data_IF_104911344794
#
_entry.id   IF_104911344794
#
_cell.length_a   1.000
_cell.length_b   1.000
_cell.length_c   1.000
_cell.angle_alpha   90.00
_cell.angle_beta   90.00
_cell.angle_gamma   90.00
#
_symmetry.space_group_name_H-M   'P 1'
#
loop_
_entity.id
_entity.type
_entity.pdbx_description
1 polymer ?
#
# COMPACT_ATOMS: atom_id res chain seq x y z
N UNK A 1 -15.90 14.69 -15.01
CA UNK A 1 -14.70 15.44 -14.89
C UNK A 1 -14.78 16.92 -14.34
N UNK A 2 -15.70 17.65 -14.57
CA UNK A 2 -15.53 18.92 -13.93
C UNK A 2 -15.67 18.62 -12.32
N UNK A 3 -16.57 17.67 -11.99
CA UNK A 3 -16.83 17.14 -10.14
C UNK A 3 -15.56 16.47 -9.63
N UNK A 4 -14.93 15.50 -10.48
CA UNK A 4 -13.34 14.90 -10.54
C UNK A 4 -12.42 15.53 -9.98
N UNK A 5 -12.55 17.32 -11.00
CA UNK A 5 -11.19 18.64 -10.67
C UNK A 5 -11.62 19.07 -9.75
N UNK A 6 -12.82 19.33 -9.21
CA UNK A 6 -13.06 19.81 -7.88
C UNK A 6 -12.67 19.10 -6.73
N UNK A 7 -12.67 18.36 -6.96
CA UNK A 7 -12.56 17.02 -5.80
C UNK A 7 -11.16 17.00 -5.56
N UNK A 8 -10.71 17.21 -6.48
CA UNK A 8 -8.69 16.89 -6.42
C UNK A 8 -8.72 18.12 -6.50
N UNK A 9 -9.08 19.22 -6.19
CA UNK A 9 -8.34 20.86 -5.78
C UNK A 9 -8.62 20.55 -4.19
N UNK A 10 -9.63 20.05 -4.07
CA UNK A 10 -10.07 19.65 -1.98
C UNK A 10 -8.90 19.22 -1.44
N UNK A 11 -8.76 17.72 -2.15
CA UNK A 11 -7.71 16.97 -1.86
C UNK A 11 -6.29 17.37 -1.95
N UNK A 12 -5.87 18.59 -2.66
CA UNK A 12 -4.90 19.50 -2.69
C UNK A 12 -4.62 20.29 -1.97
N UNK A 13 -5.60 20.75 -1.14
CA UNK A 13 -5.40 21.99 -0.05
C UNK A 13 -4.62 21.46 1.30
N UNK A 14 -3.75 22.42 2.00
CA UNK A 14 -3.41 22.32 2.94
C UNK A 14 -3.76 21.47 4.13
N UNK A 15 -5.06 21.36 4.44
CA UNK A 15 -5.75 20.76 5.46
C UNK A 15 -6.91 19.85 4.62
N UNK A 16 -6.92 19.16 3.90
CA UNK A 16 -8.32 18.52 3.39
C UNK A 16 -8.72 17.53 4.09
N UNK A 17 -8.43 16.91 5.11
CA UNK A 17 -9.49 16.25 5.85
C UNK A 17 -10.15 16.87 6.90
N UNK A 18 -9.70 18.82 7.16
CA UNK A 18 -11.26 19.56 7.38
C UNK A 18 -12.12 20.08 6.79
N UNK A 19 -11.77 20.03 5.11
CA UNK A 19 -12.85 20.08 3.67
C UNK A 19 -13.59 18.93 3.91
N UNK A 20 -13.27 17.81 3.55
CA UNK A 20 -14.23 17.01 3.48
C UNK A 20 -14.92 16.29 4.77
N UNK A 21 -14.51 16.70 5.82
CA UNK A 21 -15.33 17.05 7.16
C UNK A 21 -16.27 17.73 7.00
N UNK A 22 -16.05 19.08 6.35
CA UNK A 22 -17.16 19.95 5.81
C UNK A 22 -18.37 19.40 4.79
N UNK A 23 -17.63 18.76 3.76
CA UNK A 23 -18.22 18.25 2.71
C UNK A 23 -19.16 17.13 3.32
N UNK A 24 -19.11 16.85 3.92
CA UNK A 24 -20.02 15.58 5.22
C UNK A 24 -20.96 16.08 5.90
N UNK A 25 -21.02 17.57 6.13
CA UNK A 25 -21.47 18.33 7.14
C UNK A 25 -23.05 18.71 6.48
N UNK A 26 -22.15 19.18 5.01
CA UNK A 26 -23.24 19.32 3.87
C UNK A 26 -23.66 18.61 3.10
N UNK A 27 -23.86 17.15 3.35
CA UNK A 27 -24.01 15.97 2.55
C UNK A 27 -23.66 15.91 1.04
N UNK A 28 -22.38 16.28 0.98
CA UNK A 28 -22.01 16.65 -0.34
C UNK A 28 -21.21 14.78 0.00
N UNK A 29 -21.09 14.32 0.64
CA UNK A 29 -20.23 13.27 1.00
C UNK A 29 -20.85 12.36 0.04
N UNK A 30 -22.16 12.22 0.46
CA UNK A 30 -23.58 11.15 0.45
C UNK A 30 -23.41 11.31 -0.96
N UNK A 31 -23.34 11.85 -1.69
CA UNK A 31 -23.40 12.16 -3.30
C UNK A 31 -22.29 11.50 -3.73
N UNK A 32 -21.30 11.96 -3.46
CA UNK A 32 -19.84 11.98 -4.22
C UNK A 32 -19.19 11.32 -3.45
N UNK A 33 -19.03 10.75 -2.20
CA UNK A 33 -18.32 9.71 -1.96
C UNK A 33 -19.24 8.61 -1.17
N UNK A 34 -19.84 8.26 -1.35
CA UNK A 34 -20.82 7.46 -0.63
C UNK A 34 -20.34 6.26 -0.12
N UNK A 35 -19.08 5.65 -0.70
CA UNK A 35 -18.32 4.81 -0.29
C UNK A 35 -17.47 5.37 1.25
N UNK A 36 -17.20 6.48 1.30
CA UNK A 36 -17.00 7.29 2.60
C UNK A 36 -17.89 7.39 3.63
N UNK A 37 -18.86 7.97 3.43
CA UNK A 37 -20.15 7.79 4.33
C UNK A 37 -20.29 6.51 4.93
N UNK A 38 -20.28 5.39 4.05
CA UNK A 38 -20.91 4.10 4.68
C UNK A 38 -19.97 3.55 5.73
N UNK A 39 -18.82 4.32 6.11
CA UNK A 39 -17.49 4.06 7.11
C UNK A 39 -17.81 4.87 8.48
N UNK A 40 -19.25 5.60 8.40
CA UNK A 40 -19.47 6.30 9.46
C UNK A 40 -20.24 5.33 10.71
N UNK A 41 -19.73 5.76 11.79
CA UNK A 41 -20.22 4.46 13.18
C UNK A 41 -20.07 3.40 12.68
N UNK A 42 -18.91 2.82 12.07
CA UNK A 42 -18.62 1.17 12.00
C UNK A 42 -17.25 1.43 12.97
N UNK A 43 -17.78 0.33 13.77
CA UNK A 43 -16.62 0.36 15.14
C UNK A 43 -15.54 -0.43 14.70
N UNK A 44 -14.68 -0.35 15.49
CA UNK A 44 -12.76 -0.89 14.90
C UNK A 44 -12.37 -1.15 16.29
N UNK A 45 -11.80 -2.78 16.39
CA UNK A 45 -10.84 -3.21 17.36
C UNK A 45 -10.25 -2.14 17.48
N UNK A 46 -9.28 -1.75 19.14
CA UNK A 46 -7.93 -1.41 19.69
C UNK A 46 -6.85 -1.83 18.32
N UNK A 47 -6.21 -1.43 18.32
CA UNK A 47 -5.62 -0.10 18.34
C UNK A 47 -6.53 1.36 17.88
N UNK A 48 -7.08 1.27 17.13
CA UNK A 48 -7.98 2.54 16.96
C UNK A 48 -8.77 2.81 17.93
N UNK A 49 -8.78 4.37 17.75
CA UNK A 49 -9.67 5.27 18.89
C UNK A 49 -10.79 5.68 18.31
N UNK A 50 -10.88 5.64 16.97
CA UNK A 50 -12.13 6.14 15.75
C UNK A 50 -13.23 5.48 15.16
N UNK A 51 -14.39 4.91 14.72
CA UNK A 51 -14.55 4.78 14.23
C UNK A 51 -14.00 4.84 12.72
N UNK A 52 -14.04 4.02 11.47
CA UNK A 52 -13.54 3.58 10.30
C UNK A 52 -13.89 4.70 9.80
N UNK A 53 -14.89 6.13 9.49
CA UNK A 53 -14.86 7.38 9.06
C UNK A 53 -13.52 8.15 9.49
N UNK A 54 -13.80 8.20 11.15
CA UNK A 54 -13.19 9.22 11.41
C UNK A 54 -11.68 8.83 11.51
N UNK A 55 -11.07 7.34 11.47
CA UNK A 55 -10.26 6.95 11.32
C UNK A 55 -9.32 7.59 10.19
N UNK A 56 -10.21 7.51 8.58
CA UNK A 56 -10.09 7.70 6.99
C UNK A 56 -9.60 9.11 7.29
N UNK A 57 -10.26 10.26 7.97
CA UNK A 57 -10.39 11.32 8.01
C UNK A 57 -9.40 11.86 8.91
N UNK A 58 -7.95 10.96 9.93
CA UNK A 58 -7.36 11.41 10.36
C UNK A 58 -5.91 10.38 9.60
N UNK A 59 -6.22 9.62 8.73
CA UNK A 59 -5.32 8.88 7.89
C UNK A 59 -4.59 9.84 6.81
N UNK A 60 -6.25 10.52 6.36
CA UNK A 60 -5.77 11.52 5.24
C UNK A 60 -5.21 12.76 5.82
N UNK A 61 -5.04 13.51 7.15
CA UNK A 61 -4.81 14.21 7.83
C UNK A 61 -3.09 13.54 7.96
N UNK A 62 -2.80 13.03 8.66
CA UNK A 62 -1.54 12.72 8.00
C UNK A 62 -0.69 12.27 6.93
N UNK A 63 -1.67 11.90 5.90
CA UNK A 63 -1.22 12.00 4.51
C UNK A 63 -0.66 12.99 4.19
N UNK A 64 -1.62 14.19 4.14
CA UNK A 64 -1.84 15.32 3.69
C UNK A 64 -0.19 16.35 4.67
N UNK A 65 -0.35 15.96 6.03
CA UNK A 65 1.29 16.11 6.53
C UNK A 65 2.59 15.68 6.37
N UNK A 66 2.26 14.54 6.17
CA UNK A 66 3.80 14.04 5.43
C UNK A 66 4.07 14.03 3.68
N UNK A 67 3.34 14.14 2.98
CA UNK A 67 3.84 14.83 1.68
C UNK A 67 3.80 16.15 1.51
N UNK A 68 3.47 17.15 2.04
CA UNK A 68 3.52 18.21 2.04
C UNK A 68 5.10 18.71 2.94
N UNK A 69 5.53 17.68 3.80
CA UNK A 69 6.63 17.75 4.14
C UNK A 69 7.86 17.51 3.43
N UNK A 70 7.55 16.74 2.99
CA UNK A 70 8.26 15.84 2.25
C UNK A 70 8.47 17.09 0.82
N UNK A 71 7.73 17.37 0.41
CA UNK A 71 7.30 18.59 -0.40
C UNK A 71 8.37 19.97 -0.56
N UNK A 72 8.76 19.86 0.80
CA UNK A 72 9.53 21.20 1.24
C UNK A 72 8.55 22.22 1.95
N UNK A 73 7.35 21.80 2.05
CA UNK A 73 6.26 22.80 2.48
C UNK A 73 6.82 22.91 4.59
N UNK A 74 6.93 24.43 4.65
CA UNK A 74 7.24 24.64 6.35
C UNK A 74 5.66 24.11 7.02
N UNK A 75 6.19 23.41 8.02
CA UNK A 75 5.28 22.84 9.13
C UNK A 75 5.43 23.25 10.31
N UNK A 76 4.45 23.29 11.45
CA UNK A 76 4.80 23.07 13.22
C UNK A 76 5.61 21.65 12.99
N UNK A 77 6.22 21.82 14.19
CA UNK A 77 7.08 20.30 14.55
C UNK A 77 6.39 20.14 15.74
N UNK A 78 5.53 18.99 15.77
CA UNK A 78 5.37 18.63 17.28
C UNK A 78 6.32 17.21 17.68
N UNK A 79 6.16 17.21 18.53
CA UNK A 79 7.63 15.50 19.17
C UNK A 79 7.31 14.33 17.73
N UNK A 80 5.66 14.47 17.44
CA UNK A 80 5.75 13.03 16.35
C UNK A 80 6.18 13.49 15.18
N UNK A 81 6.23 14.96 14.57
CA UNK A 81 6.78 15.11 12.90
C UNK A 81 8.35 15.45 13.42
N UNK A 82 8.50 15.61 14.68
CA UNK A 82 10.18 15.73 14.51
C UNK A 82 10.91 14.82 14.48
N UNK A 83 10.49 13.18 14.64
CA UNK A 83 10.67 12.46 14.94
C UNK A 83 10.99 11.58 13.44
N UNK A 84 9.86 11.76 12.91
CA UNK A 84 9.41 11.22 11.27
C UNK A 84 10.45 12.23 10.40
N UNK A 85 10.63 13.46 10.83
CA UNK A 85 11.82 14.63 9.79
C UNK A 85 12.81 13.84 10.36
N UNK A 86 13.43 13.68 11.34
CA UNK A 86 14.67 12.92 11.64
C UNK A 86 14.67 11.44 10.86
N UNK A 87 13.72 10.63 10.98
CA UNK A 87 14.12 9.56 10.36
C UNK A 87 13.98 9.54 8.91
N UNK A 88 13.07 10.20 8.06
CA UNK A 88 13.25 10.38 6.34
C UNK A 88 13.61 11.08 5.93
N UNK A 89 14.65 12.10 6.54
CA UNK A 89 15.52 13.63 6.17
C UNK A 89 16.19 12.87 5.01
N UNK A 90 16.65 11.70 5.28
CA UNK A 90 18.22 11.64 4.54
C UNK A 90 17.26 11.04 3.36
N UNK A 91 16.35 10.43 3.37
CA UNK A 91 15.56 10.09 2.05
C UNK A 91 14.53 11.41 1.53
N UNK A 92 14.56 12.48 1.56
CA UNK A 92 13.18 12.86 1.41
C UNK A 92 13.16 13.60 -0.25
N UNK A 93 14.90 13.83 -0.88
CA UNK A 93 14.75 14.02 -2.51
C UNK A 93 14.41 13.28 -3.02
N UNK A 94 14.47 12.36 -2.54
CA UNK A 94 14.33 11.02 -3.28
C UNK A 94 12.17 10.51 -3.12
N UNK A 95 12.40 10.43 -1.90
CA UNK A 95 10.77 10.80 -1.99
C UNK A 95 9.79 11.96 -2.50
N UNK A 96 10.52 13.35 -2.39
CA UNK A 96 9.88 14.06 -3.12
C UNK A 96 9.37 13.57 -4.49
N UNK A 97 11.00 13.40 -4.97
CA UNK A 97 10.30 13.51 -7.05
C UNK A 97 9.78 11.84 -7.10
N UNK A 98 10.03 11.30 -6.48
CA UNK A 98 8.74 10.29 -6.43
C UNK A 98 7.66 10.75 -6.54
N UNK A 99 6.92 11.20 -5.57
CA UNK A 99 5.66 11.96 -5.01
C UNK A 99 5.04 13.04 -6.39
N UNK A 100 6.34 14.13 -6.92
CA UNK A 100 6.26 14.99 -7.74
C UNK A 100 5.93 14.40 -9.02
N UNK A 101 6.08 13.65 -9.39
CA UNK A 101 6.09 12.89 -10.83
C UNK A 101 4.75 12.63 -10.76
N UNK A 102 4.66 12.84 -11.99
CA UNK A 102 2.99 12.96 -12.49
C UNK A 102 2.70 11.47 -13.00
N UNK A 103 1.41 10.86 -12.66
CA UNK A 103 1.01 9.50 -13.51
C UNK A 103 -0.21 9.88 -14.53
N UNK A 104 -0.39 10.79 -15.14
CA UNK A 104 -0.66 11.85 -16.16
C UNK A 104 -0.05 13.30 -16.35
N UNK A 105 -0.34 13.67 -16.87
CA UNK A 105 0.33 14.63 -17.94
C UNK A 105 0.13 16.27 -16.67
N UNK A 106 -0.71 16.04 -15.89
CA UNK A 106 -0.94 17.36 -14.30
C UNK A 106 -1.02 16.96 -13.04
N UNK A 107 -1.00 15.38 -13.52
CA UNK A 107 -1.64 14.81 -12.05
C UNK A 107 -0.51 13.97 -10.82
N UNK A 108 0.10 14.67 -10.11
CA UNK A 108 0.78 14.32 -9.30
C UNK A 108 1.22 12.62 -8.33
N UNK A 109 1.76 12.07 -8.33
CA UNK A 109 1.56 10.59 -7.60
C UNK A 109 1.15 11.24 -5.96
N UNK A 110 1.31 11.85 -5.03
CA UNK A 110 0.91 12.69 -3.78
C UNK A 110 -0.52 13.26 -3.58
N UNK A 111 -0.95 13.55 -4.87
CA UNK A 111 -2.66 13.91 -5.32
C UNK A 111 -3.68 12.37 -4.99
N UNK A 112 -2.82 11.61 -5.78
CA UNK A 112 -3.34 10.03 -5.50
C UNK A 112 -3.07 9.32 -4.19
N UNK A 113 -1.39 9.69 -3.73
CA UNK A 113 -1.69 8.93 -2.70
C UNK A 113 -2.86 9.49 -1.27
N UNK A 114 -3.25 10.91 -1.44
CA UNK A 114 -4.38 11.33 -0.39
C UNK A 114 -5.60 10.90 -0.89
N UNK A 115 -5.98 10.39 -2.43
CA UNK A 115 -6.92 9.85 -2.34
C UNK A 115 -6.66 8.35 -1.93
N UNK A 116 -6.36 7.63 -2.09
CA UNK A 116 -5.76 6.20 -1.54
C UNK A 116 -6.02 6.31 -0.08
N UNK A 117 -5.53 7.45 0.47
CA UNK A 117 -5.62 7.54 1.84
C UNK A 117 -7.12 7.37 2.42
N UNK A 118 -8.05 7.96 1.10
CA UNK A 118 -10.03 7.69 1.87
C UNK A 118 -10.43 6.79 1.28
N UNK A 119 -9.50 5.87 0.55
CA UNK A 119 -10.19 4.78 -0.47
C UNK A 119 -9.84 3.64 -0.07
N UNK A 120 -8.65 3.53 1.25
CA UNK A 120 -7.88 2.20 1.68
C UNK A 120 -8.73 1.22 2.62
N UNK A 121 -9.82 1.86 2.85
CA UNK A 121 -10.81 1.55 4.05
C UNK A 121 -12.32 0.87 3.53
N UNK A 122 -12.85 1.53 2.26
CA UNK A 122 -13.95 1.65 1.59
C UNK A 122 -14.62 -0.14 1.70
N UNK A 123 -13.56 -0.94 1.73
CA UNK A 123 -14.56 -2.23 1.78
C UNK A 123 -14.44 -2.52 3.20
N UNK A 124 -14.37 -2.11 4.13
CA UNK A 124 -14.51 -2.63 5.60
C UNK A 124 -15.95 -2.83 6.28
N UNK A 125 -16.78 -2.26 5.05
CA UNK A 125 -18.54 -2.44 5.41
C UNK A 125 -18.70 -3.65 5.04
N UNK A 126 -18.13 -3.80 3.82
CA UNK A 126 -18.63 -5.38 2.76
C UNK A 126 -18.09 -6.45 3.43
N UNK A 127 -16.66 -6.68 4.34
CA UNK A 127 -15.80 -7.28 5.14
C UNK A 127 -16.24 -7.61 6.35
N UNK A 128 -17.16 -6.74 6.97
CA UNK A 128 -17.65 -6.97 8.26
C UNK A 128 -18.23 -8.02 8.71
N UNK A 129 -17.40 -8.67 10.36
CA UNK A 129 -18.02 -9.74 10.07
C UNK A 129 -17.50 -9.97 11.64
N UNK A 130 -18.53 -10.04 12.66
CA UNK A 130 -18.75 -10.56 14.06
C UNK A 130 -18.90 -11.72 14.34
N UNK A 131 -17.99 -12.27 14.89
CA UNK A 131 -17.88 -13.70 15.50
C UNK A 131 -18.65 -14.05 16.96
N UNK A 132 -18.73 -15.15 17.53
CA UNK A 132 -19.44 -15.64 18.79
C UNK A 132 -19.41 -14.72 19.80
N UNK A 133 -17.79 -14.57 20.07
CA UNK A 133 -17.81 -13.81 20.91
C UNK A 133 -17.70 -11.75 20.76
N UNK A 134 -18.68 -11.32 19.94
CA UNK A 134 -18.23 -10.45 19.67
C UNK A 134 -17.61 -9.20 19.14
N UNK A 135 -16.18 -9.92 18.74
CA UNK A 135 -15.32 -9.62 18.07
C UNK A 135 -15.54 -8.98 16.59
N UNK A 136 -15.04 -7.77 16.27
CA UNK A 136 -14.96 -7.42 14.89
C UNK A 136 -14.02 -7.87 13.60
N UNK A 137 -14.21 -8.35 12.64
CA UNK A 137 -12.59 -8.18 11.71
C UNK A 137 -13.44 -7.86 10.39
N UNK A 138 -12.48 -7.81 9.78
CA UNK A 138 -12.44 -6.86 8.14
C UNK A 138 -11.98 -7.94 7.31
N UNK A 139 -11.60 -8.96 7.31
CA UNK A 139 -10.78 -9.99 6.31
C UNK A 139 -11.41 -9.88 4.71
N UNK A 140 -10.23 -9.51 4.24
CA UNK A 140 -10.02 -9.10 2.76
C UNK A 140 -10.30 -8.07 2.12
N UNK A 141 -11.01 -6.84 3.20
CA UNK A 141 -11.08 -5.59 3.08
C UNK A 141 -10.45 -4.86 1.78
N UNK A 142 -9.22 -5.01 1.97
CA UNK A 142 -8.60 -4.54 0.67
C UNK A 142 -8.78 -4.83 -0.67
N UNK A 143 -9.20 -5.78 -1.07
CA UNK A 143 -9.45 -6.27 -2.20
C UNK A 143 -11.63 -5.71 -2.57
N UNK A 144 -12.17 -5.62 -1.46
CA UNK A 144 -13.03 -4.48 -2.11
C UNK A 144 -13.00 -3.09 -2.17
N UNK A 145 -11.88 -2.60 -1.41
CA UNK A 145 -11.28 -1.08 -1.37
C UNK A 145 -10.82 -0.77 -2.51
N UNK A 146 -10.27 -1.81 -3.38
CA UNK A 146 -9.93 -1.68 -4.66
C UNK A 146 -10.79 -1.70 -5.36
N UNK A 147 -11.78 -2.49 -5.66
CA UNK A 147 -13.10 -2.76 -6.72
C UNK A 147 -13.28 -1.17 -6.62
N UNK A 148 -13.94 -1.02 -5.45
CA UNK A 148 -14.97 0.48 -4.73
C UNK A 148 -13.68 1.62 -5.19
N UNK A 149 -12.60 1.58 -5.14
CA UNK A 149 -11.87 3.05 -5.51
C UNK A 149 -12.10 2.84 -7.01
N UNK A 150 -11.42 1.93 -7.78
CA UNK A 150 -11.68 1.67 -9.45
C UNK A 150 -13.06 2.27 -9.82
N UNK A 151 -14.16 1.72 -9.46
CA UNK A 151 -15.90 1.89 -9.61
C UNK A 151 -16.00 3.31 -8.96
N UNK A 152 -15.34 3.54 -8.17
CA UNK A 152 -15.41 5.51 -7.79
C UNK A 152 -14.70 5.70 -8.94
N UNK A 153 -13.24 5.80 -9.60
CA UNK A 153 -12.36 6.59 -10.06
C UNK A 153 -12.69 6.50 -11.48
N UNK A 154 -13.54 5.63 -12.37
CA UNK A 154 -14.13 5.68 -13.58
C UNK A 154 -15.21 6.33 -14.00
N UNK A 155 -16.43 5.96 -12.73
CA UNK A 155 -17.53 7.25 -12.65
C UNK A 155 -17.18 8.80 -13.20
N UNK A 156 -16.20 9.05 -11.79
CA UNK A 156 -15.30 10.37 -12.65
C UNK A 156 -14.37 10.49 -13.43
N UNK A 157 -14.09 9.37 -14.33
CA UNK A 157 -13.32 9.69 -15.34
C UNK A 157 -12.11 9.67 -15.24
N UNK A 158 -11.43 9.31 -14.24
CA UNK A 158 -10.10 9.24 -13.86
C UNK A 158 -8.92 8.76 -15.13
N UNK A 159 -8.00 9.20 -15.36
CA UNK A 159 -7.21 8.40 -16.46
C UNK A 159 -7.03 6.46 -15.62
N UNK A 160 -6.58 5.65 -16.63
CA UNK A 160 -6.13 4.87 -16.45
C UNK A 160 -5.07 4.37 -15.62
N UNK A 161 -4.12 4.96 -15.61
CA UNK A 161 -2.95 5.41 -14.82
C UNK A 161 -3.00 5.47 -13.51
N UNK A 162 -3.77 6.63 -13.50
CA UNK A 162 -4.17 6.74 -11.99
C UNK A 162 -4.87 5.97 -11.32
N UNK A 163 -5.88 5.25 -11.86
CA UNK A 163 -6.98 4.20 -11.68
C UNK A 163 -5.97 3.09 -11.27
N UNK A 164 -4.73 2.15 -11.79
CA UNK A 164 -4.27 1.45 -12.10
C UNK A 164 -3.32 1.84 -10.61
N UNK A 165 -2.88 2.87 -10.20
CA UNK A 165 -1.96 3.08 -9.10
C UNK A 165 -2.89 3.42 -7.84
N UNK A 166 -3.96 3.81 -7.74
CA UNK A 166 -4.73 4.04 -6.64
C UNK A 166 -5.25 2.26 -6.22
N UNK A 167 -5.59 1.88 -7.16
CA UNK A 167 -5.85 0.12 -7.36
C UNK A 167 -4.89 -0.44 -6.42
N UNK A 168 -3.85 -0.34 -6.89
CA UNK A 168 -2.38 -1.31 -6.17
C UNK A 168 -2.45 -0.24 -4.66
N UNK A 169 -2.68 0.74 -4.53
CA UNK A 169 -2.25 1.66 -2.89
C UNK A 169 -3.41 0.65 -2.28
N UNK A 170 -4.64 0.53 -2.47
CA UNK A 170 -5.42 0.18 -2.11
C UNK A 170 -5.01 -1.75 -1.54
N UNK A 171 -5.08 -2.31 -2.61
CA UNK A 171 -4.51 -3.92 -2.66
C UNK A 171 -3.35 -3.94 -1.91
N UNK A 172 -2.66 -3.17 -1.20
CA UNK A 172 -1.30 -3.29 -1.21
C UNK A 172 -1.62 -2.49 0.61
N UNK A 173 -2.28 -2.44 0.58
CA UNK A 173 -2.12 -0.86 2.06
C UNK A 173 -1.95 -2.04 3.20
N UNK A 174 -2.74 -3.14 3.26
CA UNK A 174 -2.67 -3.94 4.46
C UNK A 174 -0.68 -4.75 4.72
N UNK A 175 -0.38 -5.10 3.78
CA UNK A 175 0.80 -5.66 3.71
C UNK A 175 1.69 -5.25 4.26
N UNK A 176 2.57 -3.49 4.91
CA UNK A 176 3.18 -3.34 5.70
C UNK A 176 2.75 -3.41 7.25
N UNK A 177 1.72 -3.48 7.15
CA UNK A 177 0.55 -3.24 8.68
C UNK A 177 0.66 -5.06 8.74
N UNK A 178 0.27 -5.98 8.11
CA UNK A 178 0.22 -7.28 8.58
C UNK A 178 1.41 -7.75 9.36
N UNK A 179 2.98 -7.50 8.95
CA UNK A 179 3.95 -7.81 9.14
C UNK A 179 4.38 -6.70 10.90
N UNK A 180 3.72 -5.80 10.79
CA UNK A 180 4.37 -4.73 11.75
C UNK A 180 3.64 -5.07 12.96
N UNK A 181 2.11 -5.82 12.48
CA UNK A 181 1.27 -6.41 13.83
C UNK A 181 1.85 -7.63 14.26
N UNK A 182 2.63 -8.14 13.51
CA UNK A 182 3.78 -9.66 14.23
C UNK A 182 5.27 -9.26 14.52
N UNK A 183 5.15 -7.85 14.74
CA UNK A 183 6.80 -7.22 15.22
C UNK A 183 7.65 -7.92 14.03
N UNK A 184 7.44 -8.14 13.18
CA UNK A 184 8.62 -8.49 12.15
C UNK A 184 8.82 -7.59 11.03
N UNK A 185 10.13 -7.55 11.10
CA UNK A 185 10.52 -6.69 10.07
C UNK A 185 10.49 -7.38 8.16
N UNK A 186 10.26 -6.57 7.35
CA UNK A 186 10.13 -7.48 5.95
C UNK A 186 11.10 -7.94 5.81
N UNK A 187 11.18 -9.25 5.13
CA UNK A 187 12.22 -9.88 4.99
C UNK A 187 13.03 -9.43 3.23
N UNK A 188 13.76 -9.38 2.48
CA UNK A 188 14.17 -9.26 1.22
C UNK A 188 12.95 -10.01 0.63
N UNK A 189 12.84 -11.12 0.71
CA UNK A 189 11.79 -11.58 -0.04
C UNK A 189 10.01 -10.57 0.10
N UNK A 190 9.91 -10.37 0.96
CA UNK A 190 8.45 -9.79 1.12
C UNK A 190 8.86 -8.55 0.57
N UNK A 191 9.91 -7.91 0.64
CA UNK A 191 9.99 -6.67 -0.29
C UNK A 191 10.01 -7.06 -1.22
N UNK A 192 10.72 -8.16 -2.28
CA UNK A 192 10.75 -7.80 -3.52
C UNK A 192 9.89 -8.54 -3.99
N UNK A 193 8.60 -9.16 -3.29
CA UNK A 193 7.24 -9.54 -3.68
C UNK A 193 5.97 -7.92 -3.41
N UNK A 194 6.50 -7.19 -2.55
CA UNK A 194 5.76 -5.92 -2.62
C UNK A 194 6.16 -5.27 -3.79
N UNK A 195 7.61 -4.89 -4.29
CA UNK A 195 7.73 -4.09 -5.12
C UNK A 195 7.59 -4.81 -6.81
N UNK A 196 7.69 -6.12 -6.91
CA UNK A 196 7.25 -6.63 -8.37
C UNK A 196 5.62 -7.00 -8.44
N UNK A 197 4.31 -6.67 -7.19
CA UNK A 197 3.18 -6.75 -7.34
C UNK A 197 2.62 -5.46 -7.56
N UNK A 198 3.47 -4.60 -6.70
CA UNK A 198 2.64 -3.21 -7.10
C UNK A 198 3.58 -2.02 -7.43
N UNK A 199 4.54 -2.37 -8.00
CA UNK A 199 5.58 -1.62 -8.94
C UNK A 199 5.78 -0.27 -8.50
N UNK A 200 5.16 0.38 -9.21
CA UNK A 200 5.61 2.15 -8.87
C UNK A 200 4.49 2.29 -7.70
N UNK A 201 3.61 1.69 -6.88
CA UNK A 201 2.61 2.10 -5.94
C UNK A 201 3.44 1.92 -4.89
N UNK A 202 4.36 0.81 -4.75
CA UNK A 202 4.57 0.51 -3.51
C UNK A 202 5.52 1.57 -2.66
N UNK A 203 6.18 2.50 -2.93
CA UNK A 203 6.46 3.73 -2.04
C UNK A 203 5.04 4.57 -1.35
N UNK A 204 3.80 4.71 -1.89
CA UNK A 204 2.86 5.18 -1.58
C UNK A 204 2.48 4.18 -0.91
N UNK A 205 2.31 2.82 -0.52
CA UNK A 205 1.60 2.31 -0.12
C UNK A 205 2.44 2.03 1.27
N UNK A 206 3.97 2.26 1.38
CA UNK A 206 4.50 2.28 2.11
C UNK A 206 4.36 3.66 3.23
N UNK A 207 4.06 5.25 2.10
CA UNK A 207 4.01 6.39 3.05
C UNK A 207 2.46 5.99 3.84
N UNK A 208 1.61 5.44 3.40
CA UNK A 208 0.22 5.47 3.58
C UNK A 208 0.24 4.44 5.15
N UNK A 209 0.87 3.34 4.54
CA UNK A 209 0.62 2.28 6.31
C UNK A 209 1.43 3.44 7.37
N UNK A 210 2.49 4.26 7.33
CA UNK A 210 2.90 5.33 8.26
C UNK A 210 1.40 6.59 8.68
N UNK A 211 0.86 6.87 7.97
CA UNK A 211 -0.03 8.55 7.97
C UNK A 211 -1.53 7.42 8.38
N UNK A 212 -1.52 6.02 7.97
CA UNK A 212 -2.69 4.97 8.56
C UNK A 212 -2.53 4.49 10.33
N UNK A 213 -1.08 4.36 10.26
CA UNK A 213 -0.53 4.43 11.55
C UNK A 213 -0.89 4.99 13.25
N UNK A 214 -0.95 6.42 11.95
CA UNK A 214 -0.72 7.14 13.22
C UNK A 214 -2.37 7.86 13.16
N UNK A 215 -3.18 7.39 11.83
CA UNK A 215 -4.40 8.09 12.34
C UNK A 215 -4.91 6.91 12.87
N UNK A 216 -5.03 5.86 13.15
CA UNK A 216 -5.28 4.64 13.88
C UNK A 216 -5.29 5.08 15.63
N UNK A 217 -4.24 6.03 15.54
CA UNK A 217 -3.31 5.84 17.55
C UNK A 217 -3.77 7.15 17.24
N UNK A 218 -3.53 8.48 17.44
CA UNK A 218 -3.72 9.84 17.17
C UNK A 218 -2.03 10.55 17.61
N UNK A 219 -2.30 11.49 18.56
CA UNK A 219 -1.48 12.12 19.55
C UNK A 219 -0.59 11.54 20.50
N UNK A 220 -1.45 11.01 21.44
CA UNK A 220 -0.96 10.12 22.25
C UNK A 220 -0.39 8.90 22.12
N UNK A 221 0.39 8.63 21.31
CA UNK A 221 0.75 7.36 20.78
C UNK A 221 2.06 7.23 21.49
N UNK A 222 2.77 6.05 21.82
CA UNK A 222 3.93 5.59 22.32
C UNK A 222 4.77 6.04 21.60
N UNK A 223 6.38 6.88 22.31
CA UNK A 223 7.13 6.57 21.05
C UNK A 223 8.61 5.55 20.70
N UNK A 224 7.92 4.31 21.45
CA UNK A 224 8.85 3.35 20.71
C UNK A 224 7.96 2.98 20.22
N UNK A 225 6.86 2.62 20.38
CA UNK A 225 5.65 2.70 19.07
C UNK A 225 6.07 3.12 17.80
N UNK A 226 6.44 4.69 17.53
CA UNK A 226 6.17 5.35 16.67
C UNK A 226 7.83 4.59 15.79
N UNK A 227 8.44 4.72 16.88
CA UNK A 227 9.98 4.30 16.45
C UNK A 227 10.43 3.30 15.57
N UNK A 228 9.25 2.09 16.36
CA UNK A 228 9.20 0.64 15.56
C UNK A 228 8.85 0.93 14.23
N UNK A 229 7.70 1.61 14.04
CA UNK A 229 6.98 2.13 12.81
C UNK A 229 7.52 2.77 11.58
N UNK A 230 8.69 3.59 12.12
CA UNK A 230 9.52 4.64 11.42
C UNK A 230 10.81 3.37 11.52
N UNK A 231 10.81 2.55 11.67
CA UNK A 231 12.27 1.32 11.07
C UNK A 231 11.57 0.08 10.30
N UNK A 232 10.14 -0.01 10.21
CA UNK A 232 9.55 -0.55 9.40
C UNK A 232 9.57 -0.58 8.40
N UNK A 233 8.62 1.46 8.23
CA UNK A 233 8.94 1.97 7.14
C UNK A 233 10.44 2.33 6.12
N UNK A 234 11.52 2.80 7.06
CA UNK A 234 12.61 2.37 6.60
C UNK A 234 13.59 0.63 5.94
N UNK A 235 12.91 0.09 6.43
CA UNK A 235 13.03 -1.44 6.09
C UNK A 235 12.15 -2.29 4.78
N UNK A 236 11.07 -1.24 4.40
CA UNK A 236 9.84 -1.22 3.63
C UNK A 236 10.74 -0.56 2.15
N UNK A 237 11.05 1.23 2.40
CA UNK A 237 11.59 1.40 1.22
C UNK A 237 13.00 1.34 0.83
N UNK A 238 13.58 0.75 1.58
CA UNK A 238 15.03 0.22 1.77
C UNK A 238 14.83 -0.07 -0.31
N UNK A 239 14.23 -1.09 -1.32
CA UNK A 239 14.57 -1.61 -2.66
C UNK A 239 14.22 -0.44 -3.32
N UNK A 240 13.56 0.90 -3.08
CA UNK A 240 13.19 2.36 -3.32
C UNK A 240 14.52 3.03 -3.29
N UNK A 241 14.87 2.88 -2.64
CA UNK A 241 16.31 4.04 -1.94
C UNK A 241 17.65 3.53 -2.37
N UNK A 242 18.09 1.96 -2.47
CA UNK A 242 19.01 1.63 -3.29
C UNK A 242 18.67 1.50 -4.79
N UNK A 243 19.52 2.41 -5.19
CA UNK A 243 20.29 2.93 -6.84
C UNK A 243 20.08 0.87 -6.96
N UNK A 244 19.12 0.20 -7.83
CA UNK A 244 19.05 -0.88 -8.32
C UNK A 244 19.92 -0.91 -9.50
N UNK A 245 20.94 -2.17 -9.62
CA UNK A 245 20.69 -2.70 -10.99
C UNK A 245 19.84 -3.01 -11.71
N UNK A 246 19.23 -3.20 -13.02
CA UNK A 246 18.64 -3.83 -13.63
C UNK A 246 18.56 -5.23 -13.12
N UNK A 247 16.92 -5.66 -12.79
CA UNK A 247 16.64 -7.14 -12.07
C UNK A 247 17.58 -8.16 -12.86
N UNK A 248 18.29 -8.90 -12.52
CA UNK A 248 19.28 -9.73 -13.14
C UNK A 248 18.22 -10.64 -13.90
N UNK A 249 19.19 -10.76 -15.49
CA UNK A 249 18.45 -11.77 -16.20
C UNK A 249 17.69 -13.08 -15.94
N UNK A 250 16.08 -13.67 -16.02
CA UNK A 250 15.90 -14.52 -15.68
C UNK A 250 16.99 -15.76 -15.91
N UNK A 251 17.41 -16.49 -14.73
CA UNK A 251 18.38 -17.32 -14.87
C UNK A 251 17.77 -18.49 -16.23
N UNK A 252 16.42 -18.85 -15.92
CA UNK A 252 15.70 -20.04 -16.98
C UNK A 252 14.68 -19.02 -17.41
N UNK A 253 13.89 -19.07 -18.70
CA UNK A 253 12.69 -18.84 -19.11
C UNK A 253 11.62 -20.05 -19.53
N UNK A 254 10.27 -19.74 -19.61
CA UNK A 254 8.86 -20.75 -19.37
C UNK A 254 9.25 -22.33 -20.06
N UNK A 255 10.29 -21.66 -21.72
CA UNK A 255 9.83 -23.04 -22.34
C UNK A 255 11.26 -23.98 -22.59
N UNK A 256 12.05 -23.18 -21.91
CA UNK A 256 13.08 -24.08 -20.96
C UNK A 256 12.69 -24.89 -19.59
N UNK A 257 11.90 -24.40 -18.70
CA UNK A 257 11.08 -25.00 -17.55
C UNK A 257 10.23 -26.15 -18.56
N UNK A 258 9.30 -25.81 -19.52
CA UNK A 258 8.68 -27.33 -20.20
C UNK A 258 9.74 -28.39 -20.48
N UNK A 259 10.64 -27.75 -21.27
CA UNK A 259 11.30 -28.77 -21.93
C UNK A 259 11.97 -29.75 -21.14
N UNK A 260 12.36 -28.88 -20.06
CA UNK A 260 13.25 -29.52 -19.18
C UNK A 260 12.38 -30.79 -17.73
N UNK A 261 11.94 -30.32 -17.95
CA UNK A 261 11.03 -30.66 -16.80
C UNK A 261 9.50 -31.60 -17.23
N UNK A 262 9.45 -31.44 -18.50
CA UNK A 262 8.73 -32.28 -19.32
C UNK A 262 7.11 -31.77 -18.70
N UNK A 263 6.77 -30.91 -18.38
CA UNK A 263 5.72 -29.96 -18.47
C UNK A 263 4.92 -29.41 -19.43
N UNK A 264 3.22 -29.64 -19.12
CA UNK A 264 2.41 -28.90 -19.92
C UNK A 264 2.45 -27.22 -19.96
N UNK A 265 2.63 -26.69 -20.94
CA UNK A 265 2.37 -25.00 -20.91
C UNK A 265 0.50 -24.88 -19.94
N UNK A 266 1.34 -24.05 -19.13
CA UNK A 266 -0.36 -23.41 -17.92
C UNK A 266 0.39 -22.57 -16.92
N UNK A 267 -0.82 -22.59 -15.88
CA UNK A 267 -0.48 -21.80 -14.80
C UNK A 267 0.69 -21.93 -14.13
N UNK A 268 0.78 -23.25 -13.82
CA UNK A 268 1.67 -23.78 -12.78
C UNK A 268 3.35 -23.48 -13.44
N UNK A 269 3.60 -23.54 -14.75
CA UNK A 269 4.86 -22.79 -15.05
C UNK A 269 5.13 -21.53 -14.81
N UNK A 270 4.30 -20.68 -14.63
CA UNK A 270 3.81 -19.09 -13.97
C UNK A 270 4.01 -19.14 -12.60
N UNK A 271 3.64 -20.10 -12.09
CA UNK A 271 3.83 -20.54 -10.73
C UNK A 271 5.68 -20.45 -10.27
N UNK A 272 6.31 -21.76 -11.03
CA UNK A 272 7.54 -21.89 -11.17
C UNK A 272 8.58 -21.11 -11.81
N UNK A 273 7.85 -20.28 -12.76
CA UNK A 273 8.76 -18.55 -13.32
C UNK A 273 8.55 -17.60 -11.83
N UNK A 274 7.65 -17.65 -10.99
CA UNK A 274 8.05 -16.45 -10.15
C UNK A 274 8.29 -16.77 -8.78
N UNK A 275 8.43 -18.58 -8.78
CA UNK A 275 9.21 -19.02 -7.58
C UNK A 275 10.41 -18.82 -7.76
N UNK A 276 10.55 -19.24 -8.86
CA UNK A 276 12.44 -18.76 -9.14
C UNK A 276 13.08 -17.33 -9.32
N UNK A 277 12.19 -16.43 -10.36
CA UNK A 277 12.35 -14.89 -10.06
C UNK A 277 12.69 -14.42 -8.62
N UNK A 278 11.99 -14.77 -7.66
CA UNK A 278 11.80 -14.68 -6.26
C UNK A 278 13.31 -15.15 -5.86
N UNK A 279 13.77 -16.32 -5.77
CA UNK A 279 14.43 -16.86 -5.28
C UNK A 279 15.97 -16.03 -5.59
N UNK A 280 15.85 -15.91 -6.97
CA UNK A 280 16.78 -15.28 -7.61
C UNK A 280 17.29 -14.15 -7.32
N UNK A 281 16.27 -13.22 -7.27
CA UNK A 281 16.07 -11.77 -6.52
C UNK A 281 16.96 -11.41 -4.92
N UNK A 282 16.52 -13.01 -4.42
CA UNK A 282 17.15 -12.42 -2.80
C UNK A 282 18.65 -13.24 -3.04
N UNK A 283 18.75 -13.51 -3.70
CA UNK A 283 20.58 -14.29 -3.61
C UNK A 283 20.37 -15.73 -3.21
N UNK A 284 18.61 -16.18 -3.19
CA UNK A 284 19.14 -18.06 -2.81
C UNK A 284 19.56 -18.57 -4.27
N UNK A 285 19.18 -18.56 -5.04
CA UNK A 285 19.68 -18.74 -6.46
C UNK A 285 20.35 -17.92 -7.55
N UNK A 286 21.74 -18.16 -8.44
CA UNK A 286 22.51 -17.19 -8.55
C UNK A 286 22.69 -18.02 -9.71
N UNK A 287 23.01 -19.40 -9.87
CA UNK A 287 23.59 -19.98 -10.82
C UNK A 287 22.23 -20.70 -11.86
N UNK A 288 22.49 -21.28 -12.88
CA UNK A 288 21.49 -21.84 -14.02
C UNK A 288 20.93 -23.41 -13.18
N UNK A 289 22.41 -24.03 -12.40
CA UNK A 289 22.70 -25.50 -11.65
C UNK A 289 21.49 -25.38 -10.67
N UNK A 290 21.69 -24.29 -10.27
CA UNK A 290 20.97 -23.74 -8.90
C UNK A 290 19.44 -23.34 -8.90
N UNK A 291 19.30 -22.93 -10.07
CA UNK A 291 17.83 -22.78 -10.26
C UNK A 291 17.06 -23.83 -10.91
N UNK A 292 17.97 -25.21 -11.62
CA UNK A 292 17.27 -26.23 -12.16
C UNK A 292 17.15 -27.25 -10.52
N UNK A 293 18.18 -27.04 -9.93
CA UNK A 293 18.07 -27.82 -8.58
C UNK A 293 16.56 -26.93 -8.06
N UNK A 294 16.56 -26.18 -7.37
CA UNK A 294 15.12 -25.25 -6.74
C UNK A 294 14.11 -25.96 -7.71
N UNK A 295 13.86 -25.45 -8.88
CA UNK A 295 12.70 -26.32 -9.23
C UNK A 295 12.63 -27.44 -9.27
N UNK A 296 13.54 -28.22 -9.73
CA UNK A 296 13.14 -29.93 -8.60
C UNK A 296 12.69 -29.96 -7.76
N UNK A 297 12.59 -29.39 -6.37
CA UNK A 297 12.48 -29.46 -4.78
C UNK A 297 11.44 -28.70 -5.06
N UNK A 298 10.97 -27.62 -5.86
CA UNK A 298 9.59 -27.14 -5.76
C UNK A 298 8.51 -28.39 -6.37
N UNK A 299 8.75 -28.97 -7.36
CA UNK A 299 7.84 -29.64 -8.12
C UNK A 299 7.86 -30.91 -7.20
N UNK A 300 9.03 -31.36 -6.54
CA UNK A 300 9.14 -32.80 -5.49
C UNK A 300 7.89 -31.85 -4.33
N UNK A 301 8.22 -31.17 -3.73
CA UNK A 301 7.51 -30.71 -2.63
C UNK A 301 5.68 -30.76 -2.80
N UNK A 302 4.79 -30.68 -4.10
CA UNK A 302 3.88 -30.53 -4.75
C UNK A 302 3.57 -31.98 -5.51
N UNK A 303 4.30 -32.74 -5.10
CA UNK A 303 3.84 -34.17 -5.12
C UNK A 303 3.06 -34.80 -3.89
N UNK A 304 1.64 -35.30 -4.38
CA UNK A 304 0.68 -36.04 -3.38
C UNK A 304 1.86 -37.04 -2.48
N UNK A 305 1.38 -36.62 -1.19
CA UNK A 305 2.09 -37.10 0.00
C UNK A 305 1.72 -39.23 -0.52
N UNK A 306 2.04 -40.08 -0.71
CA UNK A 306 1.51 -41.41 -1.08
C UNK A 306 1.06 -42.02 0.04
N UNK A 307 -0.16 -42.15 0.23
CA UNK A 307 -0.97 -42.60 1.04
C UNK A 307 -0.35 -43.67 2.12
#
# INVERSE_FOLDING_TARGET
ERQRDEFLKVLALARPHLAVERMSDWRIVDVMLPELMALQGVEQPPPHRFDVFQHTIQTLRWTARLDRWLRGERQARTGIESRIQQRLSPHRDALRAYLETPLTTTRPRWLWLRFGAIAHDWGKVAALREDEDGRITFYRHEEESEGLAAAWMSRYRCGRQEITFVRRVCAGHMRPMSLFATRTLPSRRARFRLYRDMGDAAPAIILLFLADFLGARGEEMDAAELDAALEHVAAWLQPFLEERDAPPAPLLNGEEIIQRFHLKPGPEIGRLLKALQEAQAVGEVQTREEAIRFLQSQLASDAPTPD
#
